data_IF_013827100725
#
_entry.id   IF_013827100725
#
_cell.length_a   1.000
_cell.length_b   1.000
_cell.length_c   1.000
_cell.angle_alpha   90.00
_cell.angle_beta   90.00
_cell.angle_gamma   90.00
#
_symmetry.space_group_name_H-M   'P 1'
#
loop_
_entity.id
_entity.type
_entity.pdbx_description
1 polymer ?
#
# COMPACT_ATOMS: atom_id res chain seq x y z
N UNK A 1 -46.02 52.62 40.46
CA UNK A 1 -44.83 51.45 41.10
C UNK A 1 -44.32 51.02 39.98
N UNK A 2 -43.82 51.71 38.93
CA UNK A 2 -42.33 51.30 38.27
C UNK A 2 -42.13 50.08 37.63
N UNK A 3 -42.55 50.54 36.68
CA UNK A 3 -41.68 49.19 35.41
C UNK A 3 -40.28 49.90 34.76
N UNK A 4 -40.07 48.72 34.32
CA UNK A 4 -38.82 49.35 33.67
C UNK A 4 -38.24 48.47 32.37
N UNK A 5 -38.21 49.90 31.30
CA UNK A 5 -38.02 49.40 30.20
C UNK A 5 -36.85 49.14 29.79
N UNK A 6 -36.53 48.13 29.33
CA UNK A 6 -35.34 47.62 28.91
C UNK A 6 -35.44 47.96 27.33
N UNK A 7 -34.87 48.96 26.79
CA UNK A 7 -34.89 49.17 25.47
C UNK A 7 -33.13 48.17 24.62
N UNK A 8 -33.32 47.36 24.20
CA UNK A 8 -32.56 46.55 22.78
C UNK A 8 -32.23 47.20 22.15
N UNK A 9 -31.00 47.71 22.35
CA UNK A 9 -29.65 48.22 21.25
C UNK A 9 -29.44 46.75 20.06
N UNK A 10 -30.19 47.02 18.89
CA UNK A 10 -29.60 46.65 17.66
C UNK A 10 -28.66 47.43 17.47
N UNK A 11 -27.36 46.68 17.41
CA UNK A 11 -26.27 47.73 17.01
C UNK A 11 -26.14 46.48 15.20
N UNK A 12 -26.53 47.38 14.07
CA UNK A 12 -26.41 46.72 12.64
C UNK A 12 -24.90 46.77 12.27
N UNK A 13 -23.91 45.32 12.34
CA UNK A 13 -22.94 45.07 11.26
C UNK A 13 -23.16 45.79 10.12
N UNK A 14 -22.38 46.63 9.68
CA UNK A 14 -21.99 47.04 8.14
C UNK A 14 -21.08 45.84 7.22
N UNK A 15 -20.97 44.99 5.80
CA UNK A 15 -20.81 43.75 5.34
C UNK A 15 -19.64 44.34 4.98
N UNK A 16 -18.82 44.88 5.33
CA UNK A 16 -17.58 45.23 5.18
C UNK A 16 -16.60 44.93 6.20
N UNK A 17 -16.69 44.19 7.23
CA UNK A 17 -16.14 43.69 8.07
C UNK A 17 -15.61 42.37 8.55
N UNK A 18 -16.11 41.58 7.36
CA UNK A 18 -15.72 40.33 7.04
C UNK A 18 -15.04 39.64 6.50
N UNK A 19 -13.78 40.16 6.04
CA UNK A 19 -12.88 39.50 5.14
C UNK A 19 -11.65 40.16 5.09
N UNK A 20 -11.15 39.96 6.57
CA UNK A 20 -9.68 39.96 7.04
C UNK A 20 -9.22 38.89 8.01
N UNK A 21 -9.84 37.62 8.51
CA UNK A 21 -9.47 36.20 8.75
C UNK A 21 -9.53 35.59 8.24
N UNK A 22 -7.84 35.00 8.25
CA UNK A 22 -7.47 33.94 7.72
C UNK A 22 -7.07 33.43 6.06
N UNK A 23 -6.37 33.91 5.58
CA UNK A 23 -5.75 33.45 4.13
C UNK A 23 -4.03 32.93 5.28
N UNK A 24 -4.62 32.14 6.20
CA UNK A 24 -3.59 31.03 6.69
C UNK A 24 -2.70 30.55 5.30
N UNK A 25 -1.55 30.59 5.05
CA UNK A 25 -0.75 30.30 3.68
C UNK A 25 -0.43 28.87 4.58
N UNK A 26 -1.14 28.07 4.55
CA UNK A 26 -1.08 26.54 4.17
C UNK A 26 0.10 26.06 3.21
N UNK A 27 1.58 26.52 4.46
CA UNK A 27 2.83 25.92 3.70
C UNK A 27 2.45 24.15 3.23
N UNK A 28 2.18 24.08 2.37
CA UNK A 28 2.34 22.68 1.69
C UNK A 28 3.55 22.05 1.85
N UNK A 29 3.60 20.78 2.91
CA UNK A 29 4.65 20.47 3.75
C UNK A 29 5.41 20.01 2.03
N UNK A 30 6.43 20.14 2.10
CA UNK A 30 7.00 19.60 0.41
C UNK A 30 6.83 18.09 0.20
N UNK A 31 5.94 17.56 -0.72
CA UNK A 31 5.16 16.03 -1.01
C UNK A 31 6.33 15.03 -0.49
N UNK A 32 5.87 14.49 0.56
CA UNK A 32 6.71 13.76 1.40
C UNK A 32 6.82 12.64 0.08
N UNK A 33 8.40 12.20 -0.02
CA UNK A 33 7.87 10.89 -1.30
C UNK A 33 8.38 10.32 -0.42
N UNK A 34 7.46 8.95 -0.33
CA UNK A 34 7.60 7.18 -0.10
C UNK A 34 7.85 6.51 -0.87
N UNK A 35 8.02 5.32 -0.46
CA UNK A 35 8.40 4.50 -1.77
C UNK A 35 7.78 3.02 -0.79
N UNK A 36 6.92 2.52 -1.63
CA UNK A 36 6.12 1.08 -1.16
C UNK A 36 6.96 0.14 -1.84
N UNK A 37 7.44 -0.61 -1.19
CA UNK A 37 8.29 -1.82 -2.00
C UNK A 37 7.14 -3.16 -1.21
N UNK A 38 6.47 -4.44 -2.39
CA UNK A 38 6.09 -5.55 -2.13
C UNK A 38 7.02 -6.65 -2.07
N UNK A 39 7.54 -6.97 -0.78
CA UNK A 39 8.39 -8.17 -0.66
C UNK A 39 8.13 -9.49 -0.10
N UNK A 40 7.91 -10.76 -0.74
CA UNK A 40 7.59 -12.04 -0.51
C UNK A 40 8.60 -12.74 -1.30
N UNK A 41 9.28 -13.74 -0.66
CA UNK A 41 9.99 -15.27 -1.41
C UNK A 41 9.12 -15.66 -2.25
N UNK A 42 7.72 -16.47 -1.34
CA UNK A 42 6.58 -16.92 -1.99
C UNK A 42 6.05 -16.17 -2.81
N UNK A 43 6.18 -17.31 -4.20
CA UNK A 43 4.88 -16.83 -5.25
C UNK A 43 3.68 -16.89 -5.06
N UNK A 44 2.93 -16.24 -5.80
CA UNK A 44 1.23 -16.76 -6.08
C UNK A 44 0.52 -15.60 -4.36
N UNK A 45 1.66 -15.19 -3.91
CA UNK A 45 0.49 -15.22 -2.21
C UNK A 45 -0.55 -13.20 -2.61
N UNK A 46 -0.23 -12.84 -3.47
CA UNK A 46 -1.15 -11.85 -3.54
C UNK A 46 -0.04 -10.35 -3.92
N UNK A 47 1.42 -10.70 -3.80
CA UNK A 47 1.96 -9.30 -4.24
C UNK A 47 1.48 -7.82 -4.80
N UNK A 48 1.32 -8.23 -6.38
CA UNK A 48 1.25 -7.60 -7.18
C UNK A 48 -0.46 -7.47 -7.08
N UNK A 49 -1.30 -7.82 -6.31
CA UNK A 49 -2.97 -7.30 -6.09
C UNK A 49 -2.39 -6.58 -4.91
N UNK A 50 -1.39 -6.65 -3.90
CA UNK A 50 -1.46 -5.69 -2.92
C UNK A 50 -0.52 -4.21 -3.47
N UNK A 51 0.15 -4.47 -4.32
CA UNK A 51 1.06 -3.08 -5.65
C UNK A 51 -0.18 -2.94 -5.73
N UNK A 52 -1.57 -3.50 -6.58
CA UNK A 52 -1.90 -2.88 -7.17
C UNK A 52 -3.37 -1.87 -6.38
N UNK A 53 -3.22 -2.43 -5.30
CA UNK A 53 -4.54 -1.75 -4.23
C UNK A 53 -4.04 -0.57 -3.89
N UNK A 54 -2.81 -0.53 -3.25
CA UNK A 54 -1.35 0.71 -2.70
C UNK A 54 -1.86 1.65 -3.88
N UNK A 55 -1.52 1.39 -5.11
CA UNK A 55 -1.78 2.31 -6.57
C UNK A 55 -3.35 2.50 -6.66
N UNK A 56 -4.29 2.04 -6.06
CA UNK A 56 -5.45 2.74 -6.40
C UNK A 56 -5.79 4.13 -5.24
N UNK A 57 -4.89 3.35 -4.14
CA UNK A 57 -5.52 4.26 -2.69
C UNK A 57 -4.82 5.53 -2.90
N UNK A 58 -3.59 5.63 -3.35
CA UNK A 58 -3.15 6.68 -3.54
C UNK A 58 -3.33 7.51 -5.10
N UNK A 59 -3.63 7.53 -5.90
CA UNK A 59 -4.44 7.82 -6.78
C UNK A 59 -5.65 8.09 -6.20
N UNK A 60 -6.71 7.58 -5.68
CA UNK A 60 -8.40 8.24 -5.10
C UNK A 60 -7.69 9.12 -4.33
N UNK A 61 -6.47 9.65 -3.54
CA UNK A 61 -6.25 10.60 -2.98
C UNK A 61 -5.51 12.07 -4.03
N UNK A 62 -5.47 11.63 -4.99
CA UNK A 62 -4.81 12.46 -5.99
C UNK A 62 -3.12 12.63 -5.79
N UNK A 63 -2.67 11.51 -5.67
CA UNK A 63 -1.08 11.61 -5.04
C UNK A 63 -0.48 11.36 -6.84
N UNK A 64 0.56 12.07 -7.03
CA UNK A 64 1.21 11.45 -8.63
C UNK A 64 1.83 9.71 -7.73
N UNK A 65 1.86 9.05 -8.13
CA UNK A 65 2.61 7.60 -8.51
C UNK A 65 3.00 7.45 -9.31
N UNK A 66 4.52 6.58 -9.60
CA UNK A 66 5.35 5.98 -9.97
C UNK A 66 5.38 4.27 -9.76
N UNK A 67 4.38 3.84 -10.59
CA UNK A 67 4.67 2.10 -10.61
C UNK A 67 4.98 1.27 -10.78
N UNK A 68 5.89 0.60 -10.72
CA UNK A 68 7.38 -0.10 -11.05
C UNK A 68 7.11 -1.76 -10.94
N UNK A 69 7.01 -2.90 -12.27
CA UNK A 69 7.13 -3.69 -12.39
C UNK A 69 8.09 -4.67 -12.30
N UNK A 70 9.05 -5.11 -11.39
CA UNK A 70 10.40 -5.62 -11.31
C UNK A 70 10.23 -7.38 -11.20
N UNK A 71 9.44 -8.05 -11.31
CA UNK A 71 9.16 -9.55 -11.17
C UNK A 71 9.34 -9.89 -12.80
N UNK A 72 11.24 -9.94 -12.67
CA UNK A 72 11.18 -10.01 -14.13
C UNK A 72 10.35 -11.74 -14.77
N UNK A 73 9.71 -12.84 -13.85
CA UNK A 73 9.01 -13.46 -15.01
C UNK A 73 7.46 -13.61 -14.92
N UNK A 74 6.98 -12.77 -13.94
CA UNK A 74 5.52 -13.27 -14.19
C UNK A 74 4.68 -11.62 -14.33
N UNK A 75 5.50 -10.54 -14.12
CA UNK A 75 5.20 -9.15 -15.23
C UNK A 75 3.23 -8.57 -14.59
N UNK A 76 2.89 -9.28 -12.78
CA UNK A 76 1.27 -9.43 -13.46
C UNK A 76 1.07 -7.85 -12.60
N UNK A 77 1.85 -6.76 -12.65
CA UNK A 77 1.60 -5.60 -11.81
C UNK A 77 1.70 -4.74 -13.35
N UNK A 78 2.19 -4.99 -13.90
CA UNK A 78 1.63 -4.37 -15.47
C UNK A 78 1.09 -4.42 -16.24
N UNK A 79 0.50 -5.43 -15.94
CA UNK A 79 -0.86 -5.53 -16.44
C UNK A 79 -2.31 -5.15 -16.00
N UNK A 80 -2.61 -4.06 -15.12
CA UNK A 80 -2.71 -2.89 -14.73
C UNK A 80 -3.13 -2.20 -15.60
N UNK A 81 -3.79 -2.21 -16.74
CA UNK A 81 -3.20 -0.71 -18.15
C UNK A 81 -3.73 0.45 -17.05
N UNK A 82 -4.69 0.31 -16.72
CA UNK A 82 -4.96 1.69 -15.81
C UNK A 82 -4.15 2.18 -15.05
N UNK A 83 -2.99 1.74 -14.28
CA UNK A 83 -2.34 1.81 -13.43
C UNK A 83 -0.59 2.12 -14.13
N UNK A 84 -0.46 2.15 -15.30
CA UNK A 84 0.30 2.64 -15.75
C UNK A 84 1.84 2.11 -15.18
N UNK A 85 1.77 0.78 -15.13
CA UNK A 85 3.20 0.74 -14.09
C UNK A 85 4.31 -0.06 -15.56
N UNK A 86 5.22 0.58 -15.06
CA UNK A 86 6.42 0.37 -15.77
C UNK A 86 7.41 -0.75 -15.86
N UNK A 87 7.51 -1.83 -16.34
CA UNK A 87 8.19 -2.88 -16.50
C UNK A 87 9.89 -2.40 -16.22
N UNK A 88 10.48 -2.79 -15.14
CA UNK A 88 12.13 -2.75 -14.85
C UNK A 88 12.62 -4.32 -15.32
N UNK A 89 13.25 -4.14 -16.39
CA UNK A 89 14.47 -5.49 -16.51
C UNK A 89 15.24 -5.86 -15.65
N UNK A 90 15.17 -6.65 -14.65
CA UNK A 90 16.13 -7.14 -13.74
C UNK A 90 16.98 -8.37 -14.35
N UNK A 91 16.73 -9.07 -15.69
CA UNK A 91 17.30 -10.19 -15.90
C UNK A 91 18.53 -9.75 -17.09
N UNK A 92 19.18 -10.42 -17.08
CA UNK A 92 20.40 -10.84 -18.89
C UNK A 92 20.87 -11.79 -18.54
N UNK A 93 20.86 -11.88 -19.64
CA UNK A 93 21.79 -13.69 -20.28
C UNK A 93 20.55 -14.90 -19.08
N UNK A 94 19.84 -14.76 -18.68
CA UNK A 94 18.90 -15.80 -17.78
C UNK A 94 19.32 -15.49 -16.43
N UNK A 95 19.66 -14.73 -15.82
CA UNK A 95 20.24 -14.03 -14.60
C UNK A 95 19.70 -12.60 -13.85
N UNK A 96 19.87 -12.85 -13.11
CA UNK A 96 19.57 -11.82 -12.36
C UNK A 96 20.74 -10.83 -12.10
N UNK A 97 20.75 -9.68 -12.52
CA UNK A 97 21.53 -8.08 -12.67
C UNK A 97 21.32 -7.36 -12.04
N UNK A 98 22.39 -7.42 -11.10
CA UNK A 98 22.37 -6.20 -9.92
C UNK A 98 22.85 -5.36 -10.46
N UNK A 99 23.15 -4.76 -11.87
CA UNK A 99 23.07 -3.30 -12.22
C UNK A 99 21.65 -2.32 -12.34
N UNK A 100 20.56 -3.43 -12.56
CA UNK A 100 19.30 -3.39 -12.61
C UNK A 100 18.55 -2.60 -11.48
N UNK A 101 19.04 -2.70 -10.10
CA UNK A 101 18.87 -2.53 -8.83
C UNK A 101 19.71 -1.08 -8.82
N UNK A 102 20.86 -0.84 -9.57
CA UNK A 102 21.38 0.60 -9.35
C UNK A 102 20.38 1.56 -10.57
N UNK A 103 19.54 0.93 -11.02
CA UNK A 103 18.40 1.94 -11.77
C UNK A 103 17.25 2.23 -11.34
N UNK A 104 16.73 0.92 -10.58
CA UNK A 104 15.42 1.51 -9.39
C UNK A 104 15.66 2.29 -8.61
N UNK A 105 17.24 2.31 -7.89
CA UNK A 105 17.78 3.08 -6.31
C UNK A 105 17.87 4.26 -6.97
N UNK A 106 18.60 4.47 -7.89
CA UNK A 106 18.59 6.26 -8.52
C UNK A 106 17.16 6.53 -8.91
N UNK A 107 16.22 5.81 -9.40
CA UNK A 107 15.11 6.44 -9.44
C UNK A 107 13.93 7.06 -8.09
N UNK A 108 14.24 5.84 -7.42
CA UNK A 108 13.86 6.32 -5.99
C UNK A 108 14.39 7.52 -5.52
N UNK A 109 15.80 7.80 -5.51
CA UNK A 109 16.54 8.74 -4.86
C UNK A 109 16.26 10.00 -5.37
N UNK A 110 16.08 10.40 -6.77
CA UNK A 110 16.42 11.27 -7.54
C UNK A 110 15.12 12.17 -8.01
N UNK A 111 13.70 10.93 -8.14
CA UNK A 111 12.45 11.19 -8.60
C UNK A 111 11.73 11.45 -7.82
N UNK A 112 10.73 12.53 -7.76
CA UNK A 112 9.55 12.92 -6.64
C UNK A 112 8.14 11.54 -7.01
N UNK A 113 7.51 11.62 -5.68
CA UNK A 113 6.25 11.26 -6.36
C UNK A 113 6.24 10.33 -5.14
N UNK A 114 5.13 9.28 -4.83
CA UNK A 114 5.19 7.92 -4.62
C UNK A 114 5.96 6.83 -4.90
N UNK A 115 6.41 5.86 -5.01
CA UNK A 115 7.01 5.05 -5.67
C UNK A 115 6.14 3.52 -5.22
N UNK A 116 5.55 3.01 -5.91
CA UNK A 116 5.25 1.54 -5.81
C UNK A 116 5.54 0.35 -6.76
N UNK A 117 6.20 -0.56 -6.44
CA UNK A 117 7.73 -1.30 -6.50
C UNK A 117 6.93 -2.64 -6.32
N UNK A 118 6.49 -3.62 -7.43
CA UNK A 118 6.26 -4.77 -7.27
C UNK A 118 7.12 -5.49 -7.45
N UNK A 119 7.70 -6.34 -6.55
CA UNK A 119 8.73 -7.49 -6.41
C UNK A 119 8.30 -8.67 -6.66
N UNK A 120 9.71 -9.33 -7.72
CA UNK A 120 9.10 -11.06 -7.91
C UNK A 120 9.56 -11.53 -6.82
N UNK A 121 8.97 -13.15 -6.21
CA UNK A 121 9.53 -13.76 -5.45
C UNK A 121 10.63 -14.67 -5.77
N UNK A 122 11.38 -14.33 -6.96
CA UNK A 122 12.93 -14.62 -7.16
C UNK A 122 13.77 -13.79 -7.04
N UNK A 123 13.04 -12.33 -7.21
CA UNK A 123 13.98 -11.37 -6.33
C UNK A 123 14.15 -10.63 -5.31
N UNK A 124 13.16 -11.25 -4.36
CA UNK A 124 12.98 -11.25 -3.00
C UNK A 124 14.47 -10.39 -2.13
N UNK A 125 15.20 -12.40 -2.48
CA UNK A 125 16.59 -11.67 -1.64
C UNK A 125 17.71 -11.22 -2.34
N UNK A 126 17.74 -11.21 -3.52
CA UNK A 126 18.82 -10.35 -4.14
C UNK A 126 18.52 -9.29 -3.81
N UNK A 127 17.75 -8.41 -4.16
CA UNK A 127 17.00 -7.16 -3.73
C UNK A 127 17.27 -6.78 -2.67
N UNK A 128 16.93 -7.62 -1.79
CA UNK A 128 16.76 -7.18 0.05
C UNK A 128 18.22 -7.11 0.48
N UNK A 129 19.25 -8.26 -0.22
CA UNK A 129 20.65 -8.01 0.15
C UNK A 129 21.15 -7.26 0.00
N UNK A 130 20.56 -6.95 -1.31
CA UNK A 130 21.18 -5.68 -2.21
C UNK A 130 21.47 -4.37 -1.38
N UNK A 131 19.87 -3.99 -0.83
CA UNK A 131 19.43 -2.72 -0.37
C UNK A 131 20.20 -2.56 1.13
N UNK A 132 20.65 -4.02 1.92
CA UNK A 132 21.13 -3.96 2.91
C UNK A 132 22.89 -4.13 2.81
N UNK A 133 23.48 -4.98 2.14
CA UNK A 133 24.79 -4.73 1.53
C UNK A 133 25.09 -3.23 1.42
N UNK A 134 24.41 -2.77 0.29
CA UNK A 134 25.17 -1.10 -0.22
C UNK A 134 24.31 -0.15 0.49
N UNK A 135 24.21 0.02 1.84
CA UNK A 135 23.62 0.74 3.04
C UNK A 135 22.29 1.68 2.20
N UNK A 136 21.53 1.17 1.34
CA UNK A 136 20.75 1.75 0.61
C UNK A 136 19.52 2.48 1.00
N UNK A 137 19.40 2.32 2.63
CA UNK A 137 18.15 2.17 3.77
C UNK A 137 18.33 4.04 4.34
N UNK A 138 19.89 4.24 4.49
CA UNK A 138 20.59 5.04 5.00
C UNK A 138 20.50 6.31 3.65
N UNK A 139 20.99 6.17 2.56
CA UNK A 139 20.98 6.67 1.21
C UNK A 139 19.45 7.39 1.05
N UNK A 140 18.51 6.82 0.83
CA UNK A 140 17.28 6.95 0.82
C UNK A 140 16.65 8.03 1.79
N UNK A 141 16.97 7.82 2.95
CA UNK A 141 16.77 8.41 4.49
C UNK A 141 17.39 10.31 4.45
N UNK A 142 18.85 9.88 3.81
CA UNK A 142 19.24 11.32 3.71
C UNK A 142 18.96 11.83 2.58
N UNK A 143 18.37 11.34 1.35
CA UNK A 143 17.29 12.22 0.08
C UNK A 143 15.84 12.34 0.52
N UNK A 144 15.56 11.94 2.19
CA UNK A 144 14.62 12.72 2.53
C UNK A 144 13.26 11.58 2.11
N UNK A 145 13.38 10.38 1.48
CA UNK A 145 12.56 9.40 0.90
C UNK A 145 12.99 8.75 1.96
N UNK A 146 11.26 7.77 2.67
CA UNK A 146 10.50 7.20 3.33
C UNK A 146 10.37 5.69 2.72
N UNK A 147 10.81 4.41 3.11
CA UNK A 147 10.46 3.24 2.53
C UNK A 147 9.48 2.88 3.68
N UNK A 148 8.74 2.00 3.14
CA UNK A 148 7.57 1.15 3.51
C UNK A 148 7.39 -0.31 2.60
N UNK A 149 7.95 -1.34 3.36
CA UNK A 149 7.85 -2.79 2.78
C UNK A 149 6.94 -3.01 3.28
N UNK A 150 6.32 -3.73 2.36
CA UNK A 150 5.13 -3.96 2.31
C UNK A 150 4.98 -5.86 2.10
N UNK A 151 5.02 -6.60 3.23
CA UNK A 151 4.64 -7.90 3.08
C UNK A 151 3.79 -9.31 3.59
N UNK A 152 3.62 -10.33 2.88
CA UNK A 152 1.70 -10.77 2.50
C UNK A 152 1.98 -12.09 3.31
N UNK A 153 1.72 -12.51 4.36
CA UNK A 153 1.10 -13.79 5.20
C UNK A 153 -0.29 -14.15 4.98
N UNK A 154 -0.18 -15.59 4.04
CA UNK A 154 -1.14 -16.23 3.61
C UNK A 154 -0.93 -17.52 4.61
N UNK A 155 -2.73 -17.82 4.47
CA UNK A 155 -2.81 -19.23 5.14
C UNK A 155 -2.64 -20.75 4.35
N UNK A 156 -3.56 -21.45 4.79
CA UNK A 156 -3.19 -23.05 4.09
C UNK A 156 -1.34 -23.50 3.68
N UNK A 157 -1.11 -23.80 2.98
CA UNK A 157 0.43 -24.48 2.81
C UNK A 157 1.07 -23.36 2.76
N UNK A 158 0.92 -22.13 1.89
CA UNK A 158 2.12 -21.22 2.15
C UNK A 158 2.44 -20.49 3.60
N UNK A 159 1.89 -20.72 4.29
CA UNK A 159 1.85 -20.11 5.72
C UNK A 159 3.54 -19.98 6.47
N UNK A 160 3.61 -21.59 6.35
CA UNK A 160 4.98 -21.14 6.72
C UNK A 160 5.92 -20.61 5.88
N UNK A 161 5.89 -20.81 4.74
CA UNK A 161 7.00 -19.65 3.71
C UNK A 161 6.46 -18.50 3.87
N UNK A 162 5.41 -18.08 4.31
CA UNK A 162 5.21 -16.44 4.61
C UNK A 162 5.79 -15.91 5.82
N UNK A 163 5.42 -16.86 6.36
CA UNK A 163 5.89 -16.33 7.64
C UNK A 163 7.54 -16.33 8.09
N UNK A 164 8.05 -17.29 7.49
CA UNK A 164 9.79 -17.40 7.46
C UNK A 164 10.32 -16.05 6.46
N UNK A 165 9.74 -15.42 5.30
CA UNK A 165 9.82 -14.45 4.50
C UNK A 165 9.67 -13.03 5.89
N UNK A 166 8.37 -12.79 6.28
CA UNK A 166 8.40 -11.91 7.17
C UNK A 166 9.51 -11.83 8.48
N UNK A 167 9.61 -12.95 8.98
CA UNK A 167 10.88 -13.05 9.81
C UNK A 167 12.31 -12.36 9.72
N UNK A 168 12.47 -13.05 8.54
CA UNK A 168 13.87 -12.92 7.42
C UNK A 168 14.43 -11.00 7.15
N UNK A 169 12.77 -10.29 6.70
CA UNK A 169 12.73 -8.79 6.66
C UNK A 169 12.59 -8.01 8.37
N UNK A 170 12.01 -8.63 8.67
CA UNK A 170 11.89 -8.15 10.26
C UNK A 170 13.08 -8.07 10.92
N UNK A 171 13.83 -9.42 10.55
CA UNK A 171 15.15 -9.21 11.64
C UNK A 171 16.13 -8.47 10.62
N UNK A 172 16.76 -8.27 9.53
CA UNK A 172 17.09 -7.23 8.66
C UNK A 172 16.87 -5.72 8.88
N UNK A 173 15.74 -5.32 9.32
CA UNK A 173 15.05 -4.06 9.13
C UNK A 173 15.52 -3.21 10.85
N UNK A 174 16.00 -1.95 10.56
CA UNK A 174 16.31 -1.68 11.54
C UNK A 174 15.33 -0.32 12.01
N UNK A 175 14.06 0.15 11.14
CA UNK A 175 13.08 0.60 11.53
C UNK A 175 11.73 -0.01 11.32
N UNK A 176 10.73 1.21 11.70
CA UNK A 176 9.28 0.43 12.18
C UNK A 176 8.75 0.57 10.67
N UNK A 177 9.27 -0.23 9.71
CA UNK A 177 8.80 0.26 8.74
C UNK A 177 7.88 -0.54 7.78
N UNK A 178 7.41 -1.85 8.13
CA UNK A 178 6.77 -2.67 7.84
C UNK A 178 5.52 -3.14 8.08
N UNK A 179 4.90 -3.17 6.91
CA UNK A 179 3.16 -3.37 6.62
C UNK A 179 2.52 -4.77 6.35
N UNK A 180 2.55 -5.26 7.06
CA UNK A 180 2.20 -7.00 7.19
C UNK A 180 0.62 -7.08 6.70
N UNK A 181 0.73 -7.64 5.37
CA UNK A 181 -1.14 -8.06 4.72
C UNK A 181 -1.21 -9.36 4.86
N UNK A 182 -2.69 -9.53 5.49
CA UNK A 182 -3.19 -10.99 6.06
C UNK A 182 -3.89 -11.23 4.48
N UNK A 183 -3.76 -11.95 3.90
CA UNK A 183 -4.31 -12.40 2.90
C UNK A 183 -5.14 -13.70 2.82
N UNK A 184 -6.42 -13.74 2.95
CA UNK A 184 -7.04 -14.97 3.69
C UNK A 184 -7.70 -16.16 2.70
N UNK A 185 -7.51 -15.65 1.28
CA UNK A 185 -7.92 -16.14 -0.26
C UNK A 185 -7.51 -17.59 0.07
N UNK A 186 -6.51 -18.41 0.43
CA UNK A 186 -6.10 -19.18 0.80
C UNK A 186 -6.32 -20.04 2.04
N UNK A 187 -7.23 -18.99 2.75
CA UNK A 187 -7.26 -19.94 4.18
C UNK A 187 -6.86 -19.24 5.12
N UNK A 188 -7.68 -19.66 6.24
CA UNK A 188 -7.57 -18.96 8.04
C UNK A 188 -6.05 -19.02 7.65
N UNK A 189 -5.50 -17.75 8.62
CA UNK A 189 -4.06 -17.31 8.82
C UNK A 189 -4.15 -17.30 10.47
N UNK A 190 -4.04 -19.10 10.74
CA UNK A 190 -4.15 -19.59 11.83
C UNK A 190 -2.95 -20.51 12.36
N UNK A 191 -2.10 -21.00 13.23
CA UNK A 191 -1.45 -21.73 13.66
C UNK A 191 -1.56 -22.88 14.66
N UNK A 192 -1.95 -23.60 15.36
CA UNK A 192 -2.12 -24.20 16.47
C UNK A 192 -3.21 -23.33 17.03
N UNK A 193 -3.94 -22.78 16.71
CA UNK A 193 -5.01 -21.93 17.86
C UNK A 193 -4.78 -20.48 17.76
N UNK A 194 -3.36 -20.01 17.42
CA UNK A 194 -2.98 -19.01 17.15
C UNK A 194 -2.80 -18.08 16.08
N UNK A 195 -3.74 -16.80 16.42
CA UNK A 195 -3.83 -16.01 15.23
C UNK A 195 -2.57 -15.44 14.47
N UNK A 196 -2.30 -14.72 13.94
CA UNK A 196 -0.70 -14.42 13.26
C UNK A 196 -0.44 -13.71 14.37
N UNK A 197 -1.06 -12.21 15.26
CA UNK A 197 -0.41 -11.48 16.41
C UNK A 197 -0.36 -12.05 17.43
N UNK A 198 -0.95 -13.25 17.62
CA UNK A 198 -0.74 -14.18 18.79
C UNK A 198 0.92 -15.15 18.22
N UNK A 199 1.41 -15.37 16.77
CA UNK A 199 2.82 -15.97 17.00
C UNK A 199 3.80 -15.29 17.12
N UNK A 200 4.71 -16.14 17.80
CA UNK A 200 6.26 -15.55 18.39
C UNK A 200 6.92 -14.86 17.16
N UNK A 201 6.62 -15.55 15.76
CA UNK A 201 7.33 -14.64 15.01
C UNK A 201 6.88 -13.19 14.90
N UNK A 202 5.56 -12.89 14.87
CA UNK A 202 5.27 -11.28 15.26
C UNK A 202 5.60 -10.93 16.30
N UNK A 203 5.08 -11.20 17.20
CA UNK A 203 5.44 -11.12 18.76
C UNK A 203 7.20 -10.43 18.87
N UNK A 204 8.32 -10.76 18.37
CA UNK A 204 9.51 -10.91 18.69
C UNK A 204 9.96 -9.68 17.12
N UNK A 205 9.00 -9.22 16.35
CA UNK A 205 9.21 -8.42 15.21
C UNK A 205 8.07 -7.30 15.59
N UNK A 206 7.22 -6.84 16.09
CA UNK A 206 6.40 -6.44 16.29
C UNK A 206 7.03 -4.83 16.61
N UNK A 207 7.80 -4.09 16.83
CA UNK A 207 8.48 -3.42 16.89
C UNK A 207 8.78 -2.85 15.82
N UNK A 208 9.31 -3.40 14.47
CA UNK A 208 9.35 -3.19 13.75
C UNK A 208 7.92 -3.61 12.34
N UNK A 209 7.01 -3.85 12.98
CA UNK A 209 5.67 -3.78 12.23
C UNK A 209 4.89 -2.07 12.42
N UNK A 210 4.98 -1.75 11.30
CA UNK A 210 3.73 -0.33 10.99
C UNK A 210 2.62 -0.68 11.48
N UNK A 211 1.90 -1.30 10.98
CA UNK A 211 0.62 -2.46 10.75
C UNK A 211 0.10 -3.13 10.07
N UNK A 212 -0.79 -3.76 10.37
CA UNK A 212 -1.21 -4.88 9.73
C UNK A 212 -2.32 -4.75 9.06
N UNK A 213 -3.07 -4.97 7.77
CA UNK A 213 -3.65 -4.79 6.93
C UNK A 213 -4.60 -6.26 6.49
N UNK A 214 -6.00 -6.70 6.42
CA UNK A 214 -7.09 -7.47 6.06
C UNK A 214 -7.28 -7.99 5.05
N UNK A 215 -6.46 -8.89 3.79
CA UNK A 215 -6.90 -8.60 2.64
C UNK A 215 -8.32 -9.78 3.06
N UNK A 216 -9.67 -9.67 4.06
CA UNK A 216 -10.77 -10.79 4.43
C UNK A 216 -10.92 -11.78 3.80
N UNK A 217 -10.89 -13.09 3.90
CA UNK A 217 -11.78 -13.87 2.74
C UNK A 217 -13.46 -13.75 3.10
N UNK A 218 -13.71 -13.47 1.64
CA UNK A 218 -15.24 -13.10 1.87
C UNK A 218 -16.00 -14.42 1.58
N UNK A 219 -17.57 -14.00 1.43
CA UNK A 219 -18.31 -15.46 1.03
C UNK A 219 -18.36 -15.49 -0.77
N UNK A 220 -17.40 -16.39 -1.23
CA UNK A 220 -17.11 -16.91 -2.01
C UNK A 220 -18.02 -16.94 -3.30
N UNK A 221 -19.59 -16.79 -3.03
CA UNK A 221 -20.69 -16.67 -4.10
C UNK A 221 -20.97 -15.68 -4.74
N UNK A 222 -20.14 -14.51 -3.74
CA UNK A 222 -20.65 -13.21 -4.22
C UNK A 222 -19.49 -12.29 -4.05
N UNK A 223 -18.77 -12.03 -2.99
CA UNK A 223 -18.10 -10.62 -3.08
C UNK A 223 -16.76 -11.51 -3.81
N UNK A 224 -16.39 -12.96 -3.41
CA UNK A 224 -15.07 -13.27 -3.96
C UNK A 224 -14.79 -13.90 -4.86
N UNK A 225 -15.75 -14.08 -5.50
CA UNK A 225 -16.47 -14.24 -7.60
C UNK A 225 -16.18 -12.66 -7.38
N UNK A 226 -16.58 -11.64 -6.82
CA UNK A 226 -16.45 -9.93 -7.77
C UNK A 226 -14.98 -9.92 -7.50
N UNK A 227 -14.18 -9.93 -6.94
CA UNK A 227 -13.01 -9.72 -6.68
C UNK A 227 -12.40 -10.52 -7.43
N UNK A 228 -12.43 -12.05 -7.54
CA UNK A 228 -11.67 -13.08 -8.18
C UNK A 228 -11.78 -12.35 -9.80
N UNK A 229 -12.97 -12.16 -10.07
CA UNK A 229 -13.10 -11.40 -11.90
C UNK A 229 -12.51 -10.32 -11.52
N UNK A 230 -12.59 -9.33 -10.94
CA UNK A 230 -11.53 -7.89 -11.28
C UNK A 230 -10.01 -8.44 -10.99
N UNK A 231 -9.67 -9.20 -10.21
CA UNK A 231 -7.46 -10.02 -10.08
C UNK A 231 -7.65 -10.34 -11.43
N UNK A 232 -8.20 -11.42 -12.05
CA UNK A 232 -8.13 -12.60 -13.59
C UNK A 232 -7.92 -11.49 -14.03
N UNK A 233 -8.90 -10.37 -14.48
CA UNK A 233 -9.24 -9.30 -15.72
C UNK A 233 -8.21 -8.10 -15.40
N UNK A 234 -7.00 -8.65 -14.46
CA UNK A 234 -6.36 -7.20 -13.97
C UNK A 234 -6.57 -6.04 -14.54
N UNK A 235 -7.91 -5.71 -13.32
CA UNK A 235 -8.85 -4.20 -13.77
C UNK A 235 -8.60 -3.84 -12.17
N UNK A 236 -9.02 -2.36 -11.94
CA UNK A 236 -8.48 -1.20 -10.86
C UNK A 236 -10.55 -1.75 -10.41
N UNK A 237 -10.45 -1.20 -9.31
CA UNK A 237 -12.29 -1.31 -8.14
C UNK A 237 -12.54 -0.26 -9.59
N UNK A 238 -12.10 1.07 -9.52
CA UNK A 238 -12.78 1.72 -10.26
C UNK A 238 -13.33 1.59 -11.67
N UNK A 239 -12.62 0.93 -12.35
CA UNK A 239 -12.41 0.73 -13.43
C UNK A 239 -13.27 -0.85 -13.59
N UNK A 240 -13.54 -1.67 -12.73
CA UNK A 240 -14.72 -2.64 -12.96
C UNK A 240 -15.48 -1.94 -12.29
N UNK A 241 -15.95 -1.21 -11.76
CA UNK A 241 -17.19 -0.57 -10.87
C UNK A 241 -18.17 0.72 -12.34
N UNK A 242 -16.53 1.40 -13.45
CA UNK A 242 -17.69 2.19 -13.97
C UNK A 242 -18.02 1.30 -15.41
N UNK A 243 -16.81 0.74 -15.81
CA UNK A 243 -16.82 0.32 -17.54
C UNK A 243 -17.03 -1.05 -17.19
N UNK A 244 -17.09 -1.54 -16.31
CA UNK A 244 -17.67 -3.44 -16.04
C UNK A 244 -19.27 -3.51 -16.71
N UNK A 245 -18.75 -4.47 -17.01
CA UNK A 245 -20.68 -5.33 -17.04
C UNK A 245 -21.04 -5.86 -16.40
N UNK A 246 -20.47 -5.64 -14.82
CA UNK A 246 -21.07 -6.17 -13.54
C UNK A 246 -22.72 -5.49 -13.13
N UNK A 247 -23.13 -6.38 -12.38
CA UNK A 247 -24.67 -6.43 -11.54
C UNK A 247 -24.45 -4.75 -10.91
N UNK A 248 -25.21 -3.98 -10.44
CA UNK A 248 -25.55 -3.06 -9.36
C UNK A 248 -25.12 -3.47 -8.35
N UNK A 249 -25.33 -5.22 -7.86
CA UNK A 249 -25.18 -5.40 -6.48
C UNK A 249 -23.62 -5.87 -6.63
N UNK A 250 -23.07 -6.27 -7.88
CA UNK A 250 -21.68 -6.64 -8.25
C UNK A 250 -20.57 -5.14 -7.41
N UNK A 251 -21.01 -4.10 -8.08
CA UNK A 251 -20.35 -3.11 -8.28
C UNK A 251 -20.51 -2.44 -6.83
N UNK A 252 -21.22 -2.32 -6.08
CA UNK A 252 -21.90 -2.52 -4.60
C UNK A 252 -20.60 -3.06 -4.18
N UNK A 253 -20.56 -4.48 -4.17
CA UNK A 253 -19.74 -5.03 -3.01
C UNK A 253 -18.64 -4.88 -3.81
N UNK A 254 -17.78 -4.19 -4.57
CA UNK A 254 -16.96 -3.94 -4.69
C UNK A 254 -16.06 -2.81 -3.94
N UNK A 255 -17.28 -1.51 -4.13
CA UNK A 255 -16.95 -0.26 -3.47
C UNK A 255 -17.04 -0.50 -1.91
N UNK A 256 -17.92 -1.78 -1.10
CA UNK A 256 -17.56 -2.27 -0.23
C UNK A 256 -15.88 -2.85 -0.10
N UNK A 257 -15.45 -3.20 -0.49
CA UNK A 257 -14.37 -4.14 -0.40
C UNK A 257 -13.21 -3.30 -0.70
N UNK A 258 -13.81 -1.94 -1.51
CA UNK A 258 -12.23 -1.55 -2.19
C UNK A 258 -12.17 0.06 -0.58
N UNK A 259 -13.85 0.58 -0.43
CA UNK A 259 -13.20 1.41 1.04
C UNK A 259 -13.06 0.53 2.40
N UNK A 260 -13.46 -0.95 2.85
CA UNK A 260 -12.99 -1.47 3.59
C UNK A 260 -10.90 -1.34 3.74
N UNK A 261 -10.75 -1.68 2.49
CA UNK A 261 -9.00 -1.52 1.92
C UNK A 261 -8.50 -0.53 2.23
N UNK A 262 -9.14 0.22 2.04
CA UNK A 262 -8.66 1.85 2.03
C UNK A 262 -9.07 2.53 3.65
N UNK A 263 -10.04 2.05 3.99
CA UNK A 263 -10.18 2.38 5.46
C UNK A 263 -8.59 2.07 6.27
N UNK A 264 -8.57 1.15 6.16
CA UNK A 264 -7.68 0.66 6.73
C UNK A 264 -5.92 0.54 6.92
N UNK A 265 -5.90 1.36 5.34
CA UNK A 265 -4.82 2.00 5.20
C UNK A 265 -4.80 3.44 5.21
N UNK A 266 -5.81 3.92 5.63
CA UNK A 266 -6.04 5.45 6.42
C UNK A 266 -5.19 4.95 8.16
N UNK A 267 -5.59 4.10 8.41
CA UNK A 267 -4.82 4.03 10.07
C UNK A 267 -3.60 4.25 10.13
N UNK A 268 -2.62 3.46 9.05
CA UNK A 268 -1.25 3.87 8.56
C UNK A 268 -0.74 4.86 8.52
N UNK A 269 -1.43 5.96 8.39
CA UNK A 269 -0.64 7.05 8.30
C UNK A 269 0.21 7.23 6.54
N UNK A 270 -0.33 6.83 6.08
CA UNK A 270 1.15 6.50 4.69
C UNK A 270 1.04 7.94 3.54
N UNK A 271 -0.41 8.59 4.05
CA UNK A 271 0.00 10.00 2.84
C UNK A 271 0.73 11.06 3.12
#
# INVERSE_FOLDING_TARGET
MEGLDFKAKTMSRTPEQLDQHSAGVFKSEPPCSTIHITLQGKGGVGKSLVASILAQYFRHYGREIHCIDSDPVNQAFSQYAELGAEHLALMRDGRIDSSGFDILLHRLINEEGIFIVDNGASTFVPLWSYIVENNALEMLAEAGRKLYVHTIITGGQALGDTLKGFKSLADSSAERNIVVWLNEYFGVIERNGKTFTDMQSYKDSESKVLGVVHIAKRNQDTFGRDVEEVIARKRTFEDAIRNGSATVMSKQRLKMVQRDLFEQLDQLLLL
#
